data_IF_164644809131
#
_entry.id   IF_164644809131
#
_cell.length_a   1.000
_cell.length_b   1.000
_cell.length_c   1.000
_cell.angle_alpha   90.00
_cell.angle_beta   90.00
_cell.angle_gamma   90.00
#
_symmetry.space_group_name_H-M   'P 1'
#
loop_
_entity.id
_entity.type
_entity.pdbx_description
1 polymer ?
#
# COMPACT_ATOMS: atom_id res chain seq x y z
N UNK A 1 -3.71 3.12 9.57
CA UNK A 1 -4.87 3.24 9.11
C UNK A 1 -4.78 3.16 7.79
N UNK A 2 -5.43 1.68 7.21
CA UNK A 2 -5.56 1.07 5.85
C UNK A 2 -6.23 1.80 5.03
N UNK A 3 -5.56 2.52 4.04
CA UNK A 3 -6.10 2.91 2.39
C UNK A 3 -6.91 2.04 1.93
N UNK A 4 -6.97 1.00 2.17
CA UNK A 4 -7.53 -0.09 1.39
C UNK A 4 -9.11 0.01 1.32
N UNK A 5 -9.90 -0.42 1.16
CA UNK A 5 -11.20 -0.50 1.12
C UNK A 5 -11.75 -1.48 2.07
N UNK A 6 -12.50 -1.39 3.57
CA UNK A 6 -12.70 -2.52 4.30
C UNK A 6 -13.76 -3.37 4.07
N UNK A 7 -14.46 -2.72 3.12
CA UNK A 7 -16.30 -2.70 2.57
C UNK A 7 -16.25 -2.81 1.18
N UNK A 8 -16.52 -3.23 0.55
CA UNK A 8 -16.28 -4.01 -1.14
C UNK A 8 -16.79 -4.55 -1.95
N UNK A 9 -17.11 -5.34 -3.14
CA UNK A 9 -17.49 -6.49 -3.91
C UNK A 9 -16.49 -7.28 -3.52
N UNK A 10 -17.12 -8.39 -3.89
CA UNK A 10 -15.60 -9.76 -3.59
C UNK A 10 -14.73 -9.77 -4.70
N UNK A 11 -14.94 -9.27 -5.65
CA UNK A 11 -13.58 -9.30 -6.30
C UNK A 11 -12.81 -8.09 -5.94
N UNK A 12 -13.23 -6.78 -5.35
CA UNK A 12 -12.39 -5.82 -5.07
C UNK A 12 -11.64 -6.04 -3.89
N UNK A 13 -12.50 -7.12 -2.68
CA UNK A 13 -11.88 -7.77 -1.47
C UNK A 13 -10.43 -8.86 -2.15
N UNK A 14 -10.97 -9.18 -2.74
CA UNK A 14 -9.93 -10.33 -3.39
C UNK A 14 -8.37 -10.01 -3.89
N UNK A 15 -8.98 -8.71 -4.84
CA UNK A 15 -7.58 -7.69 -5.16
C UNK A 15 -7.17 -6.95 -4.18
N UNK A 16 -7.47 -6.72 -3.35
CA UNK A 16 -6.80 -5.67 -2.29
C UNK A 16 -6.11 -7.17 -1.37
N UNK A 17 -6.25 -8.30 -1.15
CA UNK A 17 -5.75 -9.57 -0.48
C UNK A 17 -4.76 -9.74 -1.00
N UNK A 18 -4.75 -10.12 -2.14
CA UNK A 18 -3.73 -10.40 -3.40
C UNK A 18 -2.60 -9.20 -2.99
N UNK A 19 -3.06 -7.83 -3.69
CA UNK A 19 -2.04 -7.07 -3.26
C UNK A 19 -1.23 -6.79 -2.03
N UNK A 20 -1.88 -7.00 -0.85
CA UNK A 20 -1.41 -7.21 0.83
C UNK A 20 -0.62 -8.45 0.93
N UNK A 21 -0.81 -9.22 0.15
CA UNK A 21 -0.08 -10.39 0.21
C UNK A 21 1.39 -10.66 -0.75
N UNK A 22 1.20 -9.62 -1.72
CA UNK A 22 2.33 -9.37 -3.23
C UNK A 22 3.31 -8.69 -1.84
N UNK A 23 2.46 -7.20 -1.10
CA UNK A 23 3.52 -6.23 -0.47
C UNK A 23 3.85 -7.00 0.75
N UNK A 24 3.72 -8.19 1.52
CA UNK A 24 3.83 -8.83 2.25
C UNK A 24 5.59 -9.32 2.12
N UNK A 25 6.19 -9.27 3.02
CA UNK A 25 7.22 -9.70 3.36
C UNK A 25 7.49 -11.12 3.37
N UNK A 26 8.25 -11.71 2.33
CA UNK A 26 8.78 -13.19 1.86
C UNK A 26 9.34 -13.41 3.09
N UNK A 27 9.56 -14.83 3.58
CA UNK A 27 10.32 -15.65 4.79
C UNK A 27 11.82 -15.43 4.19
N UNK A 28 12.08 -15.20 2.88
CA UNK A 28 13.26 -14.78 2.81
C UNK A 28 13.82 -13.45 3.47
N UNK A 29 13.06 -12.23 2.45
CA UNK A 29 13.02 -10.56 3.23
C UNK A 29 13.25 -10.48 4.75
N UNK A 30 12.04 -11.11 5.30
CA UNK A 30 12.31 -11.77 6.70
C UNK A 30 13.45 -11.78 7.91
N UNK A 31 14.03 -12.74 6.97
CA UNK A 31 14.87 -13.01 7.34
C UNK A 31 16.30 -11.83 7.22
N UNK A 32 16.18 -11.31 5.82
CA UNK A 32 17.53 -10.10 4.81
C UNK A 32 17.02 -8.81 6.38
N UNK A 33 15.99 -8.49 6.36
CA UNK A 33 15.86 -6.80 7.00
C UNK A 33 15.53 -7.63 8.63
N UNK A 34 15.75 -8.85 9.11
CA UNK A 34 15.83 -8.94 10.34
C UNK A 34 14.75 -8.68 11.14
N UNK A 35 13.57 -8.73 10.68
CA UNK A 35 12.16 -8.59 10.90
C UNK A 35 12.34 -9.50 12.49
N UNK A 36 12.15 -8.32 13.24
CA UNK A 36 11.52 -8.73 14.62
C UNK A 36 10.33 -8.50 15.56
N UNK A 37 9.70 -8.88 16.12
CA UNK A 37 8.09 -8.61 16.57
C UNK A 37 8.99 -7.85 17.56
N UNK A 38 8.94 -6.73 17.84
CA UNK A 38 9.28 -5.05 19.04
C UNK A 38 7.86 -5.77 20.01
N UNK A 39 8.23 -6.36 20.74
CA UNK A 39 7.27 -6.71 22.09
C UNK A 39 6.83 -5.65 22.76
N UNK A 40 7.48 -4.45 22.50
CA UNK A 40 7.25 -3.50 23.74
C UNK A 40 6.47 -2.58 23.17
N UNK A 41 6.59 -2.95 21.87
CA UNK A 41 5.89 -1.78 20.91
C UNK A 41 4.33 -2.23 20.42
N UNK A 42 4.83 -3.93 20.03
CA UNK A 42 3.21 -4.22 19.40
C UNK A 42 3.99 -4.06 17.71
N UNK A 43 4.91 -3.73 17.02
CA UNK A 43 4.86 -3.18 16.03
C UNK A 43 6.02 -4.89 15.49
N UNK A 44 6.76 -4.07 14.25
CA UNK A 44 7.59 -5.24 13.82
C UNK A 44 8.57 -4.47 13.25
N UNK A 45 10.12 -4.43 14.10
CA UNK A 45 11.11 -3.79 13.33
C UNK A 45 12.40 -4.41 12.05
N UNK A 46 12.81 -3.79 11.26
CA UNK A 46 13.72 -4.28 10.73
C UNK A 46 15.15 -3.70 11.09
N UNK A 47 15.31 -4.59 12.26
CA UNK A 47 16.66 -4.45 12.86
C UNK A 47 17.97 -4.14 11.52
N UNK A 48 18.12 -5.09 10.60
CA UNK A 48 19.15 -4.99 10.07
C UNK A 48 19.02 -4.11 8.88
N UNK A 49 17.99 -3.37 8.58
CA UNK A 49 17.37 -2.69 7.73
C UNK A 49 17.01 -2.87 6.40
N UNK A 50 16.00 -2.08 5.46
CA UNK A 50 15.94 -2.22 4.43
C UNK A 50 16.60 -2.17 3.18
N UNK A 51 18.05 -1.77 3.85
CA UNK A 51 18.65 -2.05 2.37
C UNK A 51 18.96 -3.48 2.13
N UNK A 52 18.88 -4.66 2.73
CA UNK A 52 19.22 -5.56 2.43
C UNK A 52 18.08 -6.00 1.34
N UNK A 53 17.17 -5.79 1.63
CA UNK A 53 16.04 -6.29 0.82
C UNK A 53 15.99 -5.68 -0.92
N UNK A 54 15.93 -6.13 -1.41
CA UNK A 54 16.00 -5.91 -3.27
C UNK A 54 14.19 -5.34 -3.62
N UNK A 55 14.48 -4.04 -4.21
CA UNK A 55 13.21 -3.60 -4.43
C UNK A 55 12.35 -3.86 -5.66
N UNK A 56 11.55 -4.73 -4.59
CA UNK A 56 10.39 -5.68 -6.26
C UNK A 56 9.59 -4.34 -6.29
N UNK A 57 9.48 -4.46 -7.59
CA UNK A 57 8.18 -3.94 -8.51
C UNK A 57 7.51 -4.56 -8.98
N UNK A 58 6.50 -3.90 -7.39
CA UNK A 58 5.05 -4.11 -8.13
C UNK A 58 3.77 -3.64 -8.91
N UNK A 59 3.35 -4.76 -9.78
CA UNK A 59 2.75 -4.30 -10.97
C UNK A 59 0.93 -3.79 -10.84
N UNK A 60 0.76 -2.96 -10.15
CA UNK A 60 -0.53 -2.30 -9.90
C UNK A 60 -1.72 -2.69 -11.23
N UNK A 61 -2.10 -3.75 -11.63
CA UNK A 61 -3.99 -4.00 -12.65
C UNK A 61 -4.38 -2.65 -12.35
N UNK A 62 -4.84 -2.67 -13.46
CA UNK A 62 -5.72 -1.20 -13.72
C UNK A 62 -6.93 -1.23 -13.12
N UNK A 63 -7.74 -2.45 -12.31
CA UNK A 63 -8.23 -2.61 -11.76
C UNK A 63 -8.06 -2.54 -9.89
N UNK A 64 -7.07 -2.66 -9.49
CA UNK A 64 -6.25 -2.19 -8.45
C UNK A 64 -6.04 -0.57 -8.72
N UNK A 65 -5.03 0.21 -9.43
CA UNK A 65 -5.62 1.31 -9.71
C UNK A 65 -6.59 2.30 -9.29
N UNK A 66 -7.91 1.89 -10.22
CA UNK A 66 -8.81 2.54 -9.84
C UNK A 66 -9.56 2.50 -8.55
N UNK A 67 -9.18 1.13 -7.83
CA UNK A 67 -10.09 1.00 -6.28
C UNK A 67 -8.98 1.77 -5.78
N UNK A 68 -7.70 2.14 -6.09
CA UNK A 68 -7.07 2.76 -4.89
C UNK A 68 -7.46 4.00 -5.17
N UNK A 69 -7.75 4.67 -6.41
CA UNK A 69 -8.07 5.99 -6.98
C UNK A 69 -9.27 6.30 -6.61
N UNK A 70 -10.20 5.49 -6.35
CA UNK A 70 -11.59 5.51 -5.69
C UNK A 70 -11.48 5.80 -4.30
N UNK A 71 -10.74 5.10 -3.35
CA UNK A 71 -10.51 5.04 -2.23
C UNK A 71 -9.85 6.71 -1.56
N UNK A 72 -9.02 7.25 -2.58
CA UNK A 72 -8.54 8.60 -2.16
C UNK A 72 -9.23 9.28 -2.71
N UNK A 73 -10.43 9.13 -3.68
CA UNK A 73 -11.00 10.34 -3.93
C UNK A 73 -12.31 10.25 -2.94
N UNK A 74 -12.59 9.23 -2.24
CA UNK A 74 -13.73 9.05 -1.57
C UNK A 74 -13.11 9.59 0.00
N UNK A 75 -12.12 9.69 -0.13
CA UNK A 75 -11.46 10.04 1.72
C UNK A 75 -11.58 12.13 1.15
N UNK A 76 -11.17 12.31 0.17
CA UNK A 76 -11.07 13.53 -0.48
C UNK A 76 -12.67 14.20 -0.26
N UNK A 77 -13.49 13.55 -0.80
CA UNK A 77 -14.64 13.86 -0.98
C UNK A 77 -15.34 14.12 0.88
N UNK A 78 -14.77 12.97 1.93
CA UNK A 78 -15.10 13.32 3.37
C UNK A 78 -14.17 14.18 4.16
N UNK A 79 -13.25 14.85 3.65
CA UNK A 79 -12.15 16.13 4.36
C UNK A 79 -11.30 14.63 5.02
N UNK A 80 -11.55 13.65 4.96
CA UNK A 80 -10.16 12.83 5.45
C UNK A 80 -8.68 12.50 5.39
N UNK A 81 -8.69 13.26 4.24
CA UNK A 81 -6.82 12.98 3.80
C UNK A 81 -6.06 13.24 4.80
N UNK A 82 -5.22 12.89 5.03
CA UNK A 82 -4.46 13.02 6.15
C UNK A 82 -2.96 13.53 5.60
N UNK A 83 -1.92 14.33 5.81
CA UNK A 83 -0.82 14.44 5.33
C UNK A 83 -0.08 13.09 4.98
N UNK A 84 -0.26 12.10 5.57
CA UNK A 84 0.12 10.91 5.07
C UNK A 84 -0.17 10.20 3.63
N UNK A 85 -1.64 10.67 3.62
CA UNK A 85 -2.13 10.32 2.12
C UNK A 85 -1.81 11.41 1.17
N UNK A 86 -0.99 12.56 1.43
CA UNK A 86 -0.45 13.52 -0.05
C UNK A 86 0.09 12.79 -1.07
N UNK A 87 1.54 12.47 -0.62
CA UNK A 87 2.12 12.02 -1.78
C UNK A 87 1.46 10.43 -2.54
N UNK A 88 0.62 9.95 -2.10
CA UNK A 88 0.10 8.92 -2.32
C UNK A 88 -1.41 9.24 -3.35
N UNK A 89 -2.08 10.41 -2.96
CA UNK A 89 -3.02 11.07 -4.11
C UNK A 89 -2.08 11.70 -5.01
N UNK A 90 -1.01 12.51 -5.17
CA UNK A 90 -0.48 12.71 -5.90
C UNK A 90 -0.13 11.52 -6.46
N UNK A 91 0.58 10.49 -6.37
CA UNK A 91 0.94 9.65 -7.71
C UNK A 91 -0.14 9.00 -8.29
N UNK A 92 -1.16 8.66 -7.31
CA UNK A 92 -2.48 7.64 -8.14
C UNK A 92 -3.51 8.41 -8.83
N UNK A 93 -3.69 9.89 -8.27
CA UNK A 93 -4.85 10.85 -8.77
C UNK A 93 -4.55 11.64 -9.53
N UNK A 94 -3.24 12.35 -8.98
CA UNK A 94 -2.42 13.40 -10.10
C UNK A 94 -1.69 12.89 -11.16
N UNK A 95 -0.94 12.21 -10.77
CA UNK A 95 -0.14 11.25 -11.63
C UNK A 95 -0.94 10.88 -13.01
N UNK A 96 -2.17 10.17 -13.42
CA UNK A 96 -2.96 9.65 -14.14
C UNK A 96 -3.42 10.80 -14.64
N UNK A 97 -3.53 12.67 -14.29
CA UNK A 97 -4.14 13.44 -15.51
C UNK A 97 -2.78 13.99 -16.48
N UNK A 98 -1.67 13.67 -16.12
CA UNK A 98 -0.19 13.86 -16.88
C UNK A 98 0.11 13.17 -18.28
N UNK A 99 -0.59 11.81 -18.17
CA UNK A 99 -0.16 11.05 -19.46
C UNK A 99 -1.23 11.33 -20.66
N UNK A 100 -2.03 12.15 -20.55
CA UNK A 100 -3.28 12.89 -21.54
C UNK A 100 -3.09 13.84 -22.13
N UNK A 101 -1.66 14.45 -21.89
CA UNK A 101 -1.84 15.54 -23.08
C UNK A 101 -0.68 15.38 -23.69
#
# INVERSE_FOLDING_TARGET
MALLPVEGSFATLKIVRELQMELAPTEEEYKLAGLKDDLLTGGINAELGWDKVEDKEIIFGDIAKAIIVSALKKLDEAEKLTQQHFSLYEKFVIGEKKEGE
#
